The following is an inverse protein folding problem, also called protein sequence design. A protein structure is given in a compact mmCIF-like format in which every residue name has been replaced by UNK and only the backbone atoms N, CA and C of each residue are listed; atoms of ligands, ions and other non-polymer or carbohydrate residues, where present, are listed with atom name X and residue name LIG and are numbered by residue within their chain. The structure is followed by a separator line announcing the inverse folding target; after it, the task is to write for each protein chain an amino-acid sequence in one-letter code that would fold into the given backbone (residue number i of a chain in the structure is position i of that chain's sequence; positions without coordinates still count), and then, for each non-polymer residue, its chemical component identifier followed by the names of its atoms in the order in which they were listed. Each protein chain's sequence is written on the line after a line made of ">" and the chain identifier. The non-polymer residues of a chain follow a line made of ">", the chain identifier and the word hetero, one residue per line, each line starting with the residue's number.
data_IF_348813778169
#
_entry.id   IF_348813778169
#
_cell.length_a   1.000
_cell.length_b   1.000
_cell.length_c   1.000
_cell.angle_alpha   90.00
_cell.angle_beta   90.00
_cell.angle_gamma   90.00
#
_symmetry.space_group_name_H-M   'P 1'
#
loop_
_entity.id
_entity.type
_entity.pdbx_description
1 polymer ?
#
# COMPACT_ATOMS: atom_id res chain seq x y z
N UNK A 1 15.86 -84.62 26.90
CA UNK A 1 14.84 -84.00 26.62
C UNK A 1 14.58 -82.97 26.03
N UNK A 2 13.95 -82.74 25.31
CA UNK A 2 13.91 -80.84 24.52
C UNK A 2 13.62 -79.92 25.41
N UNK A 3 14.48 -79.14 25.20
CA UNK A 3 14.15 -77.93 25.96
C UNK A 3 13.73 -76.64 24.71
N UNK A 4 12.05 -76.66 24.53
CA UNK A 4 11.68 -75.35 23.90
C UNK A 4 12.18 -74.19 24.20
N UNK A 5 12.45 -73.55 23.13
CA UNK A 5 13.06 -71.72 22.80
C UNK A 5 11.38 -71.25 22.31
N UNK A 6 10.93 -70.96 23.43
CA UNK A 6 9.58 -70.10 22.60
C UNK A 6 10.82 -68.68 21.76
N UNK A 7 10.22 -68.49 20.83
CA UNK A 7 10.67 -67.71 19.95
C UNK A 7 9.60 -66.54 19.47
N UNK A 8 9.12 -65.33 20.54
CA UNK A 8 8.21 -64.14 20.67
C UNK A 8 8.59 -63.22 19.50
N UNK A 9 7.84 -63.62 18.30
CA UNK A 9 8.04 -62.57 17.27
C UNK A 9 7.36 -60.91 17.68
N UNK A 10 7.90 -60.27 17.82
CA UNK A 10 7.64 -58.53 17.81
C UNK A 10 7.42 -58.51 16.96
N UNK A 11 6.57 -58.01 15.83
CA UNK A 11 6.45 -57.03 15.00
C UNK A 11 6.48 -56.09 15.13
N UNK A 12 7.09 -54.90 14.95
CA UNK A 12 6.80 -53.26 14.92
C UNK A 12 6.49 -53.45 13.66
N UNK A 13 5.55 -52.68 13.41
CA UNK A 13 5.00 -51.79 12.45
C UNK A 13 5.63 -50.71 12.43
N UNK A 14 6.67 -50.19 11.69
CA UNK A 14 7.70 -48.66 11.57
C UNK A 14 6.50 -48.29 10.16
N UNK A 15 5.23 -47.86 10.65
CA UNK A 15 4.20 -46.88 9.68
C UNK A 15 5.68 -45.88 9.05
N UNK A 16 5.73 -45.28 8.04
CA UNK A 16 6.43 -44.44 7.85
C UNK A 16 6.25 -43.19 7.73
N UNK A 17 6.57 -41.91 8.98
CA UNK A 17 6.48 -41.51 9.03
C UNK A 17 7.48 -40.47 7.81
N UNK A 18 6.26 -40.11 6.62
CA UNK A 18 6.75 -38.82 5.55
C UNK A 18 7.23 -38.21 6.30
N UNK A 19 8.42 -37.22 6.93
CA UNK A 19 9.00 -36.62 7.42
C UNK A 19 8.12 -35.45 6.94
N UNK A 20 7.94 -34.19 6.82
CA UNK A 20 7.15 -32.96 6.56
C UNK A 20 8.61 -32.50 6.75
N UNK A 21 9.50 -32.33 5.65
CA UNK A 21 10.36 -31.69 5.70
C UNK A 21 9.99 -29.58 5.36
N UNK A 22 9.64 -29.59 6.29
CA UNK A 22 9.43 -28.13 6.65
C UNK A 22 10.57 -27.09 6.23
N UNK A 23 9.79 -27.03 4.92
CA UNK A 23 10.64 -25.79 3.92
C UNK A 23 11.05 -24.80 4.30
N UNK A 24 12.23 -24.87 4.94
CA UNK A 24 12.80 -23.55 5.64
C UNK A 24 12.49 -22.46 4.45
N UNK A 25 11.58 -21.17 5.07
CA UNK A 25 11.61 -19.88 4.37
C UNK A 25 12.46 -19.58 3.66
N UNK A 26 11.96 -19.16 2.04
CA UNK A 26 13.15 -18.75 1.42
C UNK A 26 14.61 -17.96 1.80
N UNK A 27 15.29 -18.44 1.09
CA UNK A 27 16.46 -16.99 1.82
C UNK A 27 16.33 -15.92 1.22
N UNK A 28 16.04 -14.88 1.85
CA UNK A 28 15.70 -13.45 1.92
C UNK A 28 17.15 -13.20 0.46
N UNK A 29 16.88 -12.41 -0.67
CA UNK A 29 18.07 -11.61 -1.11
C UNK A 29 19.25 -10.86 0.02
N UNK A 30 19.58 -11.70 0.48
CA UNK A 30 20.67 -10.90 1.47
C UNK A 30 21.99 -10.44 0.92
N UNK A 31 22.18 -8.78 1.27
CA UNK A 31 23.35 -8.10 0.78
C UNK A 31 24.42 -7.96 2.26
N UNK A 32 25.10 -7.72 2.29
CA UNK A 32 26.29 -7.30 3.36
C UNK A 32 27.12 -6.41 3.18
N UNK A 33 27.06 -5.07 4.09
CA UNK A 33 28.48 -4.36 3.78
C UNK A 33 28.75 -3.78 5.35
N UNK A 34 30.25 -4.00 4.87
CA UNK A 34 30.74 -3.26 6.13
C UNK A 34 30.97 -1.81 5.94
N UNK A 35 30.62 -0.81 7.13
CA UNK A 35 30.45 0.26 7.54
C UNK A 35 31.16 0.60 8.33
N UNK A 36 31.53 2.14 8.68
CA UNK A 36 32.21 2.33 9.94
C UNK A 36 31.20 3.91 10.05
N UNK A 37 31.06 4.12 11.71
CA UNK A 37 30.45 5.49 11.62
C UNK A 37 30.73 5.63 13.11
N UNK A 38 30.59 7.09 14.03
CA UNK A 38 31.30 6.76 15.00
C UNK A 38 30.20 8.30 15.53
N UNK A 39 30.82 8.46 16.99
CA UNK A 39 30.10 9.46 17.66
C UNK A 39 30.53 9.85 18.51
N UNK A 40 30.50 11.14 19.48
CA UNK A 40 31.20 11.88 20.28
C UNK A 40 30.71 11.50 21.68
N UNK A 41 30.88 11.01 22.67
CA UNK A 41 30.83 10.27 24.27
C UNK A 41 30.28 12.31 25.08
N UNK A 42 29.75 12.54 24.77
CA UNK A 42 28.55 13.77 25.25
C UNK A 42 28.52 13.66 27.32
N UNK A 43 27.48 12.41 27.33
CA UNK A 43 26.91 12.14 28.53
C UNK A 43 27.43 10.99 29.07
N UNK A 44 26.90 9.82 28.47
CA UNK A 44 27.04 8.49 28.31
C UNK A 44 27.15 7.37 27.69
N UNK A 45 28.18 6.50 27.79
CA UNK A 45 28.65 6.05 26.68
C UNK A 45 27.43 4.91 25.83
N UNK A 46 26.35 4.98 26.64
CA UNK A 46 25.37 3.95 25.88
C UNK A 46 24.49 4.78 24.87
N UNK A 47 23.89 6.12 25.15
CA UNK A 47 23.70 7.23 24.19
C UNK A 47 24.81 7.40 22.84
N UNK A 48 26.29 7.58 23.04
CA UNK A 48 27.22 7.78 22.42
C UNK A 48 27.21 6.49 21.07
N UNK A 49 26.68 4.80 22.09
CA UNK A 49 26.69 3.66 21.19
C UNK A 49 25.71 4.15 20.18
N UNK A 50 24.10 4.15 20.62
CA UNK A 50 23.00 4.52 20.09
C UNK A 50 23.24 5.43 18.68
N UNK A 51 24.25 6.34 18.50
CA UNK A 51 24.53 6.98 18.10
C UNK A 51 25.30 6.58 17.20
N UNK A 52 26.28 6.19 17.49
CA UNK A 52 27.18 5.48 16.41
C UNK A 52 26.80 4.16 15.50
N UNK A 53 25.97 3.50 16.30
CA UNK A 53 25.03 2.33 16.08
C UNK A 53 23.93 2.57 14.53
N UNK A 54 23.47 4.35 14.45
CA UNK A 54 22.54 4.88 14.07
C UNK A 54 23.50 5.75 12.21
N UNK A 55 24.62 6.51 12.43
CA UNK A 55 25.14 6.87 11.87
C UNK A 55 25.76 5.65 10.86
N UNK A 56 26.12 4.21 11.81
CA UNK A 56 27.03 3.67 10.50
C UNK A 56 26.04 2.80 9.82
N UNK A 57 25.07 2.85 10.70
CA UNK A 57 23.71 2.08 9.35
C UNK A 57 23.50 2.96 7.96
N UNK A 58 23.26 4.16 8.72
CA UNK A 58 23.28 5.26 7.38
C UNK A 58 24.16 5.03 6.31
N UNK A 59 25.53 5.42 7.36
CA UNK A 59 26.35 5.41 6.16
C UNK A 59 26.50 3.80 5.24
N UNK A 60 26.25 2.94 6.41
CA UNK A 60 25.71 1.70 5.11
C UNK A 60 25.43 1.52 4.08
N UNK A 61 23.96 1.59 4.55
CA UNK A 61 23.13 1.49 3.35
C UNK A 61 23.53 2.93 2.09
N UNK A 62 24.18 4.39 2.59
CA UNK A 62 24.16 4.93 1.13
C UNK A 62 25.34 4.67 0.79
N UNK A 63 26.84 3.59 1.73
CA UNK A 63 28.16 3.55 0.75
C UNK A 63 27.46 2.01 -0.22
N UNK A 64 26.31 1.34 0.24
CA UNK A 64 25.41 0.63 -0.28
C UNK A 64 25.10 0.78 -1.59
N UNK A 65 24.24 1.61 -1.93
CA UNK A 65 23.24 2.25 -3.51
C UNK A 65 24.29 2.90 -3.98
N UNK A 66 25.57 3.70 -3.69
CA UNK A 66 26.40 4.13 -4.39
C UNK A 66 27.69 3.39 -5.12
N UNK A 67 27.95 2.56 -4.03
CA UNK A 67 29.30 1.51 -4.61
C UNK A 67 28.72 0.42 -5.33
N UNK A 68 27.81 0.22 -4.73
CA UNK A 68 27.34 -1.78 -5.32
C UNK A 68 26.18 -1.65 -6.18
N UNK A 69 25.20 -0.73 -6.06
CA UNK A 69 24.31 -0.91 -6.87
C UNK A 69 24.73 0.07 -7.87
N UNK A 70 25.44 1.26 -8.12
CA UNK A 70 25.96 2.12 -9.24
C UNK A 70 24.75 3.24 -9.54
N UNK A 71 24.21 3.80 -8.36
CA UNK A 71 23.20 5.16 -8.64
C UNK A 71 24.12 6.00 -8.38
N UNK A 72 24.15 6.37 -9.89
CA UNK A 72 24.81 8.12 -9.54
C UNK A 72 24.29 8.68 -8.95
N UNK A 73 25.26 9.90 -8.84
CA UNK A 73 24.85 11.26 -7.65
C UNK A 73 23.89 11.86 -8.31
N UNK A 74 23.50 11.91 -9.67
CA UNK A 74 22.45 12.60 -10.13
C UNK A 74 21.21 12.59 -9.77
N UNK A 75 20.85 11.38 -8.47
CA UNK A 75 19.42 11.42 -8.18
C UNK A 75 19.66 11.64 -6.58
N UNK A 76 20.50 11.82 -5.94
CA UNK A 76 21.01 12.01 -4.68
C UNK A 76 19.70 12.62 -3.43
N UNK A 77 18.58 13.79 -3.91
CA UNK A 77 17.80 14.18 -3.13
C UNK A 77 16.54 13.31 -2.96
N UNK A 78 16.78 12.81 -4.62
CA UNK A 78 15.58 11.52 -4.49
C UNK A 78 15.82 10.46 -3.44
N UNK A 79 17.12 9.50 -3.95
CA UNK A 79 17.85 8.89 -2.59
C UNK A 79 17.50 9.43 -0.88
N UNK A 80 18.07 10.17 -0.77
CA UNK A 80 17.94 10.59 0.30
C UNK A 80 16.19 10.86 0.99
N UNK A 81 15.31 11.20 -0.09
CA UNK A 81 14.16 11.59 0.68
C UNK A 81 13.18 10.20 1.02
N UNK A 82 13.98 9.13 -0.26
CA UNK A 82 13.42 7.50 0.03
C UNK A 82 13.72 6.75 0.56
N UNK A 83 14.85 6.93 0.35
CA UNK A 83 15.75 5.64 1.18
C UNK A 83 16.34 5.90 2.23
N UNK A 84 16.98 6.50 2.34
CA UNK A 84 17.78 6.80 3.42
C UNK A 84 16.93 7.68 4.50
N UNK A 85 15.69 8.31 4.66
CA UNK A 85 14.62 8.80 5.01
C UNK A 85 13.93 7.06 6.10
N UNK A 86 14.05 5.68 5.30
CA UNK A 86 13.32 5.21 5.47
C UNK A 86 14.01 4.03 5.85
N UNK A 87 15.60 4.02 6.33
CA UNK A 87 16.55 3.22 6.59
C UNK A 87 15.59 1.34 7.35
N UNK A 88 15.11 1.85 8.44
CA UNK A 88 14.59 0.37 8.64
C UNK A 88 13.86 -0.07 7.86
N UNK A 89 13.42 -0.28 7.12
CA UNK A 89 12.80 -1.17 6.10
C UNK A 89 13.76 -1.78 4.96
N UNK A 90 15.07 -1.22 4.75
CA UNK A 90 15.74 -2.26 4.03
C UNK A 90 16.83 -2.76 5.36
N UNK A 91 17.23 -2.25 6.38
CA UNK A 91 17.93 -2.94 6.67
C UNK A 91 17.41 -4.17 7.67
N UNK A 92 17.79 -5.93 7.50
CA UNK A 92 17.31 -6.88 7.77
C UNK A 92 18.02 -7.13 9.00
N UNK A 93 19.00 -6.80 9.30
CA UNK A 93 20.07 -7.21 10.61
C UNK A 93 21.80 -6.87 11.05
N UNK A 94 22.25 -6.10 12.20
CA UNK A 94 23.76 -6.17 12.33
C UNK A 94 24.39 -6.43 12.98
N UNK A 95 26.22 -6.64 12.73
CA UNK A 95 26.53 -7.85 13.45
C UNK A 95 27.78 -6.63 14.00
N UNK A 96 28.12 -6.45 15.43
CA UNK A 96 29.30 -5.41 15.59
C UNK A 96 30.38 -6.09 15.31
N UNK A 97 31.41 -5.81 14.18
CA UNK A 97 32.85 -6.39 14.13
C UNK A 97 33.91 -5.73 14.99
N UNK A 98 34.27 -4.16 15.03
CA UNK A 98 35.01 -3.35 15.93
C UNK A 98 33.79 -2.46 16.82
N UNK A 99 34.32 -2.12 18.49
CA UNK A 99 34.10 -1.23 18.67
C UNK A 99 35.25 -0.33 19.77
N UNK A 100 35.64 0.72 19.03
CA UNK A 100 36.98 1.33 19.73
C UNK A 100 36.30 2.74 20.59
N UNK A 101 36.89 2.58 21.26
CA UNK A 101 36.95 4.39 22.17
C UNK A 101 38.50 5.13 21.96
N UNK A 102 38.17 5.99 20.76
CA UNK A 102 39.16 7.21 20.93
C UNK A 102 39.06 8.25 21.74
N UNK A 103 39.73 8.21 22.68
CA UNK A 103 39.46 9.40 23.91
C UNK A 103 37.88 9.78 24.14
N UNK A 104 37.22 10.42 23.23
CA UNK A 104 35.77 11.14 23.50
C UNK A 104 35.17 10.40 22.33
N UNK A 105 36.02 9.99 21.19
CA UNK A 105 35.05 9.43 20.32
C UNK A 105 34.74 8.15 20.16
N UNK A 106 33.90 7.85 20.37
CA UNK A 106 33.30 5.86 19.83
C UNK A 106 33.12 5.67 18.62
N UNK A 107 33.68 4.90 17.69
CA UNK A 107 34.00 4.51 16.39
C UNK A 107 33.74 2.59 16.37
N UNK A 108 32.82 2.56 15.45
CA UNK A 108 32.04 1.51 15.03
C UNK A 108 32.38 1.06 14.25
N UNK A 109 32.28 -0.43 13.89
CA UNK A 109 32.78 -0.89 12.61
C UNK A 109 31.05 -2.17 12.80
N UNK A 110 30.30 -2.15 11.69
CA UNK A 110 28.82 -2.77 11.42
C UNK A 110 29.42 -3.62 10.19
N UNK A 111 28.70 -5.18 10.29
CA UNK A 111 28.33 -6.00 9.21
C UNK A 111 26.50 -5.81 8.84
N UNK A 112 26.11 -5.29 8.16
CA UNK A 112 25.46 -4.64 7.93
C UNK A 112 24.36 -5.52 6.85
N UNK A 113 23.53 -6.20 7.09
CA UNK A 113 22.63 -7.20 6.34
C UNK A 113 21.41 -6.43 5.52
N UNK A 114 21.07 -6.41 4.21
CA UNK A 114 20.20 -5.53 3.68
C UNK A 114 18.80 -6.53 2.94
N UNK A 115 18.10 -5.81 3.22
CA UNK A 115 17.66 -6.48 1.52
C UNK A 115 17.34 -6.11 0.19
N UNK A 116 18.34 -6.72 -0.21
CA UNK A 116 18.75 -6.39 -1.53
C UNK A 116 17.75 -6.00 -2.49
N UNK A 117 16.37 -7.14 -3.01
CA UNK A 117 15.35 -7.06 -3.78
C UNK A 117 15.26 -5.45 -3.77
N UNK A 118 14.46 -5.13 -2.57
CA UNK A 118 13.40 -4.20 -2.03
C UNK A 118 14.24 -2.91 -2.51
N UNK A 119 15.85 -2.86 -1.79
CA UNK A 119 17.05 -1.90 -2.36
C UNK A 119 16.79 -1.64 -4.13
N UNK A 120 16.74 -2.47 -4.58
CA UNK A 120 16.89 -2.65 -6.13
C UNK A 120 15.88 -2.04 -6.68
N UNK A 121 14.24 -2.60 -6.38
CA UNK A 121 13.05 -2.50 -6.64
C UNK A 121 12.84 -0.42 -7.09
N UNK A 122 13.41 -0.50 -5.03
CA UNK A 122 12.70 1.33 -5.24
C UNK A 122 14.17 1.95 -6.07
N UNK A 123 15.54 1.78 -6.17
CA UNK A 123 16.46 2.52 -6.65
C UNK A 123 16.27 2.49 -8.18
N UNK A 124 15.66 1.18 -9.09
CA UNK A 124 15.28 1.31 -10.32
C UNK A 124 14.22 2.03 -11.08
N UNK A 125 13.65 2.33 -9.36
CA UNK A 125 12.17 3.94 -9.90
C UNK A 125 12.93 5.09 -9.71
N UNK A 126 13.90 5.06 -8.98
CA UNK A 126 14.35 6.71 -9.14
C UNK A 126 15.13 7.00 -10.46
N UNK A 127 16.04 5.65 -10.68
CA UNK A 127 17.44 5.67 -11.88
C UNK A 127 16.84 5.72 -13.14
N UNK A 128 14.86 4.86 -13.22
CA UNK A 128 14.62 5.14 -14.64
C UNK A 128 13.15 5.64 -14.27
N UNK A 129 13.10 7.10 -14.38
CA UNK A 129 11.71 7.76 -14.67
C UNK A 129 10.58 7.77 -15.76
N UNK A 130 11.52 6.80 -17.02
CA UNK A 130 10.59 6.43 -18.03
C UNK A 130 9.88 5.03 -17.25
N UNK A 131 9.34 5.80 -16.77
CA UNK A 131 7.49 4.72 -16.18
C UNK A 131 6.91 5.51 -17.45
N UNK A 132 6.32 4.19 -18.15
CA UNK A 132 5.18 4.69 -19.04
C UNK A 132 4.03 4.98 -18.37
N UNK A 133 3.24 5.94 -18.33
CA UNK A 133 2.16 6.81 -18.40
C UNK A 133 1.20 5.73 -17.54
N UNK A 134 1.05 5.54 -16.61
CA UNK A 134 -0.03 4.29 -16.45
C UNK A 134 -1.51 5.43 -16.14
N UNK A 135 -2.45 4.82 -17.04
CA UNK A 135 -3.78 5.65 -16.56
C UNK A 135 -4.87 4.80 -16.33
N UNK A 136 -4.90 3.77 -16.85
CA UNK A 136 -5.68 2.47 -16.30
C UNK A 136 -5.62 1.24 -15.69
N UNK A 137 -6.16 1.27 -14.33
CA UNK A 137 -6.21 0.06 -13.30
C UNK A 137 -7.33 -0.22 -13.41
N UNK A 138 -6.83 -1.92 -13.38
CA UNK A 138 -7.56 -2.74 -13.04
C UNK A 138 -7.81 -3.18 -11.42
N UNK A 139 -8.97 -3.52 -10.90
CA UNK A 139 -8.84 -3.96 -9.52
C UNK A 139 -9.63 -5.28 -9.52
N UNK A 140 -9.04 -6.21 -9.24
CA UNK A 140 -9.19 -7.77 -8.86
C UNK A 140 -9.09 -8.26 -7.37
N UNK A 141 -10.59 -8.45 -7.06
CA UNK A 141 -10.47 -8.85 -5.02
C UNK A 141 -10.66 -10.32 -5.60
N UNK A 142 -9.81 -10.93 -4.66
CA UNK A 142 -10.17 -12.55 -4.29
C UNK A 142 -10.33 -12.66 -3.11
N UNK A 143 -11.62 -13.14 -2.66
CA UNK A 143 -11.67 -13.81 -1.02
C UNK A 143 -11.97 -15.43 -1.04
N UNK A 144 -10.48 -16.07 -0.29
CA UNK A 144 -10.70 -17.37 -0.32
C UNK A 144 -11.98 -17.88 0.79
N UNK A 145 -12.61 -18.66 0.47
CA UNK A 145 -13.72 -19.52 1.44
C UNK A 145 -13.07 -19.34 2.99
N UNK A 146 -13.19 -18.27 3.63
CA UNK A 146 -12.87 -18.42 5.29
C UNK A 146 -13.33 -19.23 5.92
N UNK A 147 -13.49 -20.83 6.67
CA UNK A 147 -13.69 -22.00 7.06
C UNK A 147 -14.92 -22.07 6.94
N UNK A 148 -15.62 -23.06 6.35
CA UNK A 148 -16.53 -23.66 6.66
C UNK A 148 -17.10 -24.27 7.88
N UNK A 149 -16.21 -24.57 8.92
CA UNK A 149 -16.83 -24.82 10.05
C UNK A 149 -16.71 -24.17 11.15
N UNK A 150 -17.29 -22.65 10.77
CA UNK A 150 -17.50 -21.39 11.77
C UNK A 150 -19.11 -21.93 11.17
N UNK A 151 -19.68 -22.66 10.51
CA UNK A 151 -21.11 -22.31 9.99
C UNK A 151 -22.14 -23.19 10.53
N UNK A 152 -22.98 -22.70 11.45
CA UNK A 152 -23.91 -23.14 12.12
C UNK A 152 -25.08 -22.26 11.98
N UNK A 153 -24.97 -20.92 11.83
CA UNK A 153 -25.82 -20.07 11.77
C UNK A 153 -26.64 -19.37 10.62
N UNK A 154 -27.66 -19.92 10.01
CA UNK A 154 -28.26 -19.46 8.68
C UNK A 154 -28.44 -17.82 8.61
N UNK A 155 -28.33 -17.08 9.82
CA UNK A 155 -28.84 -16.44 9.61
C UNK A 155 -27.54 -14.82 10.00
N UNK A 156 -26.22 -15.55 10.13
CA UNK A 156 -25.26 -15.48 9.80
C UNK A 156 -24.80 -14.80 7.94
N UNK A 157 -25.76 -14.93 7.18
CA UNK A 157 -25.40 -15.39 5.80
C UNK A 157 -24.31 -14.07 5.22
N UNK A 158 -23.55 -14.91 4.62
CA UNK A 158 -21.71 -14.06 4.94
C UNK A 158 -21.66 -12.42 4.22
N UNK A 159 -21.44 -11.63 5.00
CA UNK A 159 -20.98 -10.42 4.80
C UNK A 159 -19.88 -10.91 4.28
N UNK A 160 -19.96 -10.88 2.90
CA UNK A 160 -18.79 -10.15 2.06
C UNK A 160 -17.78 -9.49 3.05
N UNK A 161 -16.73 -9.76 3.52
CA UNK A 161 -15.71 -9.23 4.48
C UNK A 161 -15.43 -7.34 3.88
N UNK A 162 -15.17 -7.66 3.28
CA UNK A 162 -14.83 -6.70 1.72
C UNK A 162 -16.11 -6.23 0.63
N UNK A 163 -16.58 -5.26 0.90
CA UNK A 163 -17.80 -4.84 -0.31
C UNK A 163 -17.04 -4.47 -1.42
N UNK A 164 -16.62 -5.16 -2.19
CA UNK A 164 -15.75 -5.15 -3.02
C UNK A 164 -16.09 -4.08 -4.15
N UNK A 165 -17.92 -3.83 -4.59
CA UNK A 165 -17.78 -2.65 -5.12
C UNK A 165 -17.85 -1.17 -4.61
N UNK A 166 -18.07 -1.04 -2.75
CA UNK A 166 -17.64 -0.10 -2.11
C UNK A 166 -16.19 0.49 -2.24
N UNK A 167 -15.57 -0.68 -1.93
CA UNK A 167 -13.79 -0.33 -1.70
C UNK A 167 -13.78 0.27 -3.20
N UNK A 168 -13.72 -0.55 -4.28
CA UNK A 168 -13.71 0.15 -5.81
C UNK A 168 -14.06 1.73 -6.06
N UNK A 169 -15.49 1.42 -5.38
CA UNK A 169 -16.02 2.84 -5.65
C UNK A 169 -14.82 3.87 -4.96
N UNK A 170 -15.08 3.58 -3.78
CA UNK A 170 -13.72 5.05 -2.84
C UNK A 170 -12.75 5.29 -3.62
N UNK A 171 -12.39 3.65 -4.27
CA UNK A 171 -10.75 3.76 -4.64
C UNK A 171 -11.19 5.06 -5.67
N UNK A 172 -11.68 4.92 -6.79
CA UNK A 172 -12.26 5.17 -8.24
C UNK A 172 -12.11 6.73 -8.04
N UNK A 173 -13.06 7.22 -7.18
CA UNK A 173 -13.21 8.17 -6.68
C UNK A 173 -11.89 9.61 -6.23
N UNK A 174 -11.03 8.18 -5.61
CA UNK A 174 -10.01 9.30 -4.98
C UNK A 174 -8.83 9.09 -6.29
N UNK A 175 -8.60 7.94 -7.32
CA UNK A 175 -7.77 8.03 -8.43
C UNK A 175 -8.13 8.96 -9.64
N UNK A 176 -9.70 8.86 -9.96
CA UNK A 176 -10.09 9.72 -10.62
C UNK A 176 -8.88 11.04 -10.72
N UNK A 177 -8.93 12.10 -9.67
CA UNK A 177 -8.41 13.04 -9.40
C UNK A 177 -7.48 13.40 -9.43
N UNK A 178 -6.25 12.03 -9.81
CA UNK A 178 -5.59 11.70 -10.55
C UNK A 178 -4.78 11.59 -11.77
N UNK A 179 -5.85 11.51 -12.28
CA UNK A 179 -6.15 10.95 -13.46
C UNK A 179 -6.00 9.62 -14.47
N UNK A 180 -5.95 8.82 -12.86
CA UNK A 180 -6.32 7.22 -13.22
C UNK A 180 -7.80 6.87 -13.57
N UNK A 181 -7.55 5.64 -14.25
CA UNK A 181 -9.13 5.20 -14.35
C UNK A 181 -9.22 3.51 -13.25
N UNK A 182 -10.24 3.09 -12.77
CA UNK A 182 -10.31 2.33 -12.20
C UNK A 182 -11.70 1.20 -12.73
N UNK A 183 -11.10 0.30 -12.94
CA UNK A 183 -11.97 -0.73 -13.27
C UNK A 183 -12.38 -2.14 -12.43
N UNK A 184 -13.26 -2.95 -12.46
CA UNK A 184 -12.88 -3.94 -11.06
C UNK A 184 -13.75 -4.83 -12.31
N UNK A 185 -12.79 -5.89 -12.01
CA UNK A 185 -13.35 -7.22 -12.12
C UNK A 185 -13.49 -8.39 -11.74
N UNK A 186 -14.76 -8.67 -11.31
CA UNK A 186 -15.38 -9.69 -10.17
C UNK A 186 -15.24 -11.07 -10.97
N UNK A 187 -15.62 -11.05 -12.04
CA UNK A 187 -15.43 -12.59 -13.26
C UNK A 187 -14.48 -12.68 -13.96
N UNK A 188 -12.81 -12.71 -12.75
CA UNK A 188 -11.79 -13.46 -13.50
C UNK A 188 -12.03 -14.63 -13.97
N UNK A 189 -11.70 -14.74 -15.22
CA UNK A 189 -12.06 -16.39 -16.09
C UNK A 189 -10.45 -17.40 -15.33
N UNK A 190 -10.98 -18.58 -14.81
CA UNK A 190 -10.13 -19.42 -14.10
C UNK A 190 -8.76 -19.44 -14.86
N UNK A 191 -8.53 -19.41 -16.13
CA UNK A 191 -7.25 -19.63 -16.28
C UNK A 191 -6.66 -18.15 -16.13
N UNK A 192 -7.35 -16.85 -16.36
CA UNK A 192 -6.25 -15.78 -15.55
C UNK A 192 -6.41 -15.78 -14.45
N UNK A 193 -7.14 -16.12 -13.34
CA UNK A 193 -7.02 -16.50 -11.79
C UNK A 193 -5.37 -17.40 -11.73
N UNK A 194 -5.84 -18.23 -12.65
CA UNK A 194 -4.74 -19.47 -12.15
C UNK A 194 -3.20 -18.99 -12.43
N UNK A 195 -3.18 -17.65 -13.62
CA UNK A 195 -1.67 -17.36 -14.06
C UNK A 195 -1.93 -16.14 -13.09
N UNK A 196 -2.56 -15.44 -12.18
CA UNK A 196 -2.55 -14.30 -11.59
C UNK A 196 -1.85 -15.13 -10.29
N UNK A 197 -2.75 -15.78 -9.84
CA UNK A 197 -1.75 -16.57 -8.46
C UNK A 197 -0.55 -17.05 -8.87
N UNK A 198 -0.54 -17.16 -9.99
CA UNK A 198 0.63 -18.03 -10.18
C UNK A 198 1.63 -16.77 -10.45
N UNK A 199 1.49 -15.52 -10.73
CA UNK A 199 2.45 -14.45 -10.35
C UNK A 199 2.91 -14.09 -9.42
N UNK A 200 1.63 -13.85 -8.27
CA UNK A 200 1.66 -13.48 -6.80
C UNK A 200 2.11 -14.38 -5.84
N UNK A 201 2.11 -15.70 -6.75
CA UNK A 201 2.55 -16.88 -5.22
C UNK A 201 4.20 -17.08 -5.82
N UNK A 202 4.33 -16.82 -7.19
CA UNK A 202 5.80 -17.04 -7.84
C UNK A 202 6.90 -17.07 -6.35
N UNK A 203 7.07 -18.14 -6.82
CA UNK A 203 8.25 -18.52 -6.02
C UNK A 203 9.56 -18.00 -6.17
N UNK A 204 10.16 -16.65 -5.36
CA UNK A 204 11.47 -15.79 -5.84
C UNK A 204 12.76 -16.78 -6.07
N UNK A 205 12.27 -18.28 -6.35
CA UNK A 205 13.57 -18.90 -6.53
C UNK A 205 14.22 -18.11 -8.31
N UNK A 206 15.25 -17.32 -7.94
CA UNK A 206 15.91 -16.28 -8.84
C UNK A 206 16.85 -17.23 -9.82
N UNK A 207 16.41 -18.36 -9.83
CA UNK A 207 17.48 -19.10 -10.97
C UNK A 207 16.68 -19.95 -12.25
N UNK A 208 15.07 -19.82 -12.42
CA UNK A 208 14.15 -19.45 -13.48
C UNK A 208 12.87 -19.04 -13.28
N UNK A 209 13.38 -17.77 -13.58
CA UNK A 209 12.34 -16.96 -13.75
C UNK A 209 11.62 -17.17 -14.64
N UNK A 210 11.00 -18.62 -14.98
CA UNK A 210 10.00 -18.23 -15.99
C UNK A 210 9.09 -17.22 -16.05
N UNK A 211 10.14 -16.58 -17.34
CA UNK A 211 8.74 -16.43 -18.39
C UNK A 211 7.37 -15.53 -17.64
N UNK A 212 6.97 -14.74 -16.79
CA UNK A 212 5.79 -14.19 -16.07
C UNK A 212 5.15 -13.85 -18.08
N UNK A 213 4.20 -14.55 -18.63
CA UNK A 213 3.95 -14.10 -19.88
C UNK A 213 2.46 -12.90 -19.74
N UNK A 214 3.37 -11.74 -19.52
CA UNK A 214 2.59 -10.78 -19.30
C UNK A 214 1.64 -10.35 -20.73
N UNK A 215 1.87 -10.92 -21.80
CA UNK A 215 1.28 -11.27 -23.26
C UNK A 215 0.48 -11.48 -22.95
N UNK A 216 0.11 -13.06 -22.24
CA UNK A 216 -0.57 -13.93 -22.22
C UNK A 216 -1.59 -13.13 -21.03
N UNK A 217 -1.12 -12.49 -20.15
CA UNK A 217 -1.99 -12.20 -19.27
C UNK A 217 -2.50 -10.38 -19.84
N UNK A 218 -2.36 -9.47 -20.87
CA UNK A 218 -2.46 -8.65 -21.21
C UNK A 218 -4.00 -8.81 -21.96
N UNK A 219 -3.96 -10.20 -22.81
CA UNK A 219 -4.60 -10.74 -23.29
C UNK A 219 -6.04 -11.29 -22.92
N UNK A 220 -6.03 -11.47 -21.09
CA UNK A 220 -7.15 -11.95 -20.51
C UNK A 220 -7.54 -10.90 -19.74
N UNK A 221 -6.89 -9.81 -19.29
CA UNK A 221 -7.41 -8.75 -18.42
C UNK A 221 -6.82 -7.55 -18.91
N UNK A 222 -7.33 -6.21 -18.94
CA UNK A 222 -7.37 -5.16 -19.63
C UNK A 222 -7.13 -4.25 -18.45
N UNK A 223 -5.71 -3.30 -18.71
CA UNK A 223 -5.51 -2.45 -17.80
C UNK A 223 -3.85 -2.25 -17.81
N UNK A 224 -3.18 -1.16 -17.42
CA UNK A 224 -1.61 -0.97 -17.06
C UNK A 224 -1.21 -1.32 -16.21
N UNK A 225 -2.19 -1.32 -15.16
CA UNK A 225 -2.15 -1.62 -13.54
C UNK A 225 -2.86 -2.56 -13.09
N UNK A 226 -2.68 -3.62 -12.45
CA UNK A 226 -3.53 -4.80 -12.14
C UNK A 226 -2.87 -4.54 -10.41
N UNK A 227 -4.21 -4.14 -9.85
CA UNK A 227 -3.94 -4.35 -8.34
C UNK A 227 -4.64 -5.61 -8.19
N UNK A 228 -4.30 -6.87 -7.66
CA UNK A 228 -4.76 -8.02 -7.07
C UNK A 228 -4.68 -7.96 -5.51
N UNK A 229 -5.89 -7.62 -5.25
CA UNK A 229 -6.05 -7.62 -3.40
C UNK A 229 -6.54 -9.44 -3.23
N UNK A 230 -5.68 -10.05 -1.74
CA UNK A 230 -6.60 -10.85 -1.64
C UNK A 230 -6.61 -10.88 -0.05
N UNK A 231 -7.78 -11.86 0.11
CA UNK A 231 -8.06 -11.14 1.57
C UNK A 231 -8.10 -12.63 2.30
N UNK A 232 -7.24 -12.95 3.45
CA UNK A 232 -7.00 -14.39 4.08
C UNK A 232 -7.09 -14.30 5.18
N UNK A 233 -6.91 -15.77 6.15
CA UNK A 233 -6.99 -15.54 7.27
C UNK A 233 -7.55 -15.00 8.27
N UNK A 234 -9.03 -15.18 7.85
CA UNK A 234 -10.07 -14.88 9.08
C UNK A 234 -9.98 -15.37 10.15
N UNK A 235 -9.98 -15.05 11.61
CA UNK A 235 -9.75 -15.87 12.50
C UNK A 235 -10.94 -15.38 13.76
N UNK A 236 -11.24 -15.93 14.22
CA UNK A 236 -12.17 -15.53 15.47
C UNK A 236 -12.05 -15.75 16.48
N UNK A 237 -11.17 -15.85 17.32
CA UNK A 237 -10.88 -16.04 18.83
C UNK A 237 -11.68 -15.43 20.42
N UNK A 238 -12.37 -16.29 20.84
CA UNK A 238 -13.25 -15.63 22.09
C UNK A 238 -12.32 -15.69 22.91
N UNK A 239 -12.17 -14.45 23.71
CA UNK A 239 -11.61 -14.32 25.06
C UNK A 239 -12.56 -14.50 26.65
N UNK A 240 -12.35 -15.50 27.16
CA UNK A 240 -13.46 -15.64 28.19
C UNK A 240 -13.23 -14.84 29.42
N UNK A 241 -12.24 -14.17 30.02
CA UNK A 241 -11.74 -13.20 30.76
C UNK A 241 -12.47 -12.11 30.70
N UNK A 242 -12.93 -11.76 29.50
CA UNK A 242 -13.44 -10.46 29.09
C UNK A 242 -15.09 -10.40 28.19
N UNK A 243 -15.56 -11.71 28.65
CA UNK A 243 -16.74 -12.40 27.41
C UNK A 243 -16.48 -11.62 26.31
N UNK A 244 -15.73 -11.53 25.59
CA UNK A 244 -16.11 -10.83 23.94
C UNK A 244 -14.84 -11.33 23.56
N UNK A 245 -14.95 -11.01 21.84
CA UNK A 245 -14.56 -12.12 20.64
C UNK A 245 -13.59 -11.29 20.05
N UNK A 246 -12.20 -11.61 19.71
CA UNK A 246 -11.01 -10.87 19.30
C UNK A 246 -11.23 -11.66 17.55
N UNK A 247 -11.35 -10.44 16.43
CA UNK A 247 -11.90 -10.46 14.86
C UNK A 247 -10.53 -10.23 14.44
N UNK A 248 -9.96 -11.11 13.86
CA UNK A 248 -9.18 -10.61 13.20
C UNK A 248 -8.55 -11.54 11.34
N UNK A 249 -8.49 -10.34 10.38
CA UNK A 249 -8.26 -10.86 9.02
C UNK A 249 -6.98 -10.06 8.53
N UNK A 250 -6.63 -10.72 6.85
CA UNK A 250 -5.07 -10.53 7.05
C UNK A 250 -5.29 -9.91 5.22
N UNK A 251 -4.83 -9.18 4.82
CA UNK A 251 -4.86 -8.91 3.43
C UNK A 251 -3.76 -8.99 2.52
N UNK A 252 -3.32 -9.21 1.58
CA UNK A 252 -2.37 -8.81 0.50
C UNK A 252 -2.68 -7.83 -0.54
N UNK A 253 -1.75 -7.25 -0.89
CA UNK A 253 -2.15 -6.41 -2.28
C UNK A 253 -0.64 -6.30 -3.04
N UNK A 254 -0.79 -6.71 -4.28
CA UNK A 254 -0.14 -7.14 -5.40
C UNK A 254 -0.58 -6.04 -6.27
N UNK A 255 0.99 -5.84 -6.83
CA UNK A 255 1.10 -4.22 -7.93
C UNK A 255 1.76 -5.22 -9.43
N UNK A 256 0.62 -5.53 -10.24
CA UNK A 256 1.04 -6.41 -11.45
C UNK A 256 1.10 -4.86 -12.63
N UNK A 257 2.65 -4.31 -12.72
CA UNK A 257 2.70 -3.66 -13.83
C UNK A 257 2.57 -4.02 -14.87
N UNK A 258 1.43 -3.84 -16.12
CA UNK A 258 1.92 -4.34 -17.19
C UNK A 258 2.38 -3.78 -18.33
N UNK A 259 2.56 -2.62 -18.15
CA UNK A 259 3.50 -1.58 -18.62
C UNK A 259 5.34 -1.42 -19.03
N UNK A 260 5.58 -1.50 -17.81
CA UNK A 260 6.72 -2.01 -17.66
C UNK A 260 7.11 -3.60 -17.37
N UNK A 261 6.32 -4.23 -16.96
CA UNK A 261 6.59 -5.80 -16.59
C UNK A 261 7.00 -6.00 -15.12
N UNK A 262 6.96 -5.42 -14.23
CA UNK A 262 7.09 -6.01 -12.60
C UNK A 262 5.86 -5.78 -12.07
N UNK A 263 5.90 -6.25 -10.96
CA UNK A 263 5.42 -6.71 -10.19
C UNK A 263 5.72 -6.15 -8.45
N UNK A 264 5.02 -5.67 -7.90
CA UNK A 264 5.16 -5.16 -6.22
C UNK A 264 4.57 -5.84 -5.19
N UNK A 265 4.66 -6.00 -3.82
CA UNK A 265 3.80 -6.51 -2.90
C UNK A 265 4.15 -5.53 -1.62
N UNK A 266 2.80 -5.26 -1.18
CA UNK A 266 2.40 -4.52 -0.34
C UNK A 266 2.86 -5.32 0.84
N UNK A 267 3.34 -4.94 1.93
CA UNK A 267 3.43 -6.24 3.48
C UNK A 267 2.33 -6.45 3.82
N UNK A 268 2.18 -7.85 4.77
CA UNK A 268 1.07 -8.02 4.74
C UNK A 268 0.04 -7.43 5.87
N UNK A 269 -0.81 -7.20 6.36
CA UNK A 269 -1.73 -6.39 7.35
C UNK A 269 -2.52 -7.47 8.15
N UNK A 270 -2.48 -6.97 9.53
CA UNK A 270 -3.53 -7.70 10.11
C UNK A 270 -4.27 -6.55 10.67
N UNK A 271 -5.76 -7.06 10.10
CA UNK A 271 -6.76 -5.67 11.10
C UNK A 271 -7.51 -6.59 12.05
N UNK A 272 -7.00 -6.21 13.04
CA UNK A 272 -8.13 -6.69 14.61
C UNK A 272 -8.85 -5.84 15.09
N UNK A 273 -9.46 -6.38 15.48
CA UNK A 273 -10.82 -6.00 16.75
C UNK A 273 -11.56 -6.76 17.67
N UNK A 274 -11.97 -6.21 18.83
CA UNK A 274 -12.34 -6.77 20.22
C UNK A 274 -13.69 -6.66 19.82
N UNK A 275 -15.00 -7.06 19.87
CA UNK A 275 -16.28 -6.94 19.79
C UNK A 275 -17.23 -8.21 21.00
N UNK A 276 -18.43 -7.39 21.38
CA UNK A 276 -18.93 -8.34 21.92
C UNK A 276 -20.39 -8.89 21.06
N UNK A 277 -20.07 -7.77 20.13
CA UNK A 277 -21.38 -8.11 18.55
C UNK A 277 -20.51 -8.23 18.09
N UNK A 278 -20.56 -10.03 17.14
CA UNK A 278 -19.91 -10.88 15.90
C UNK A 278 -20.28 -10.03 15.06
N UNK A 279 -21.93 -9.84 14.77
CA UNK A 279 -22.41 -8.81 13.42
C UNK A 279 -21.75 -7.45 13.24
N UNK A 280 -21.79 -6.93 13.96
CA UNK A 280 -21.62 -5.91 14.26
C UNK A 280 -19.91 -5.72 14.39
N UNK A 281 -19.48 -6.19 14.90
CA UNK A 281 -17.99 -6.60 14.86
C UNK A 281 -17.40 -6.53 13.60
N UNK A 282 -17.88 -7.56 12.76
CA UNK A 282 -17.79 -7.56 11.16
C UNK A 282 -17.61 -6.72 10.04
N UNK A 283 -18.84 -6.24 10.41
CA UNK A 283 -18.67 -4.83 9.52
C UNK A 283 -17.97 -3.80 10.26
N UNK A 284 -17.51 -3.45 11.16
CA UNK A 284 -16.51 -2.63 11.79
C UNK A 284 -15.48 -2.67 11.32
N UNK A 285 -14.89 -4.21 11.39
CA UNK A 285 -13.45 -4.41 10.99
C UNK A 285 -13.52 -4.48 9.31
N UNK A 286 -14.45 -4.99 8.63
CA UNK A 286 -14.86 -4.68 7.19
C UNK A 286 -14.61 -3.18 6.84
N UNK A 287 -15.02 -2.01 7.49
CA UNK A 287 -15.23 -0.59 7.25
C UNK A 287 -13.13 -0.39 7.94
N UNK A 288 -12.97 -0.74 8.38
CA UNK A 288 -11.81 -0.67 8.93
C UNK A 288 -10.54 -1.04 8.04
N UNK A 289 -10.42 -2.23 7.64
CA UNK A 289 -9.60 -2.96 6.44
C UNK A 289 -10.20 -2.08 5.20
N UNK A 290 -11.22 -1.90 4.85
CA UNK A 290 -11.56 -1.17 3.51
C UNK A 290 -10.60 0.48 3.53
N UNK A 291 -10.68 1.01 5.15
CA UNK A 291 -10.03 2.28 4.80
C UNK A 291 -8.51 2.28 4.88
N UNK A 292 -8.18 1.24 5.55
CA UNK A 292 -6.57 0.68 5.40
C UNK A 292 -5.84 0.18 4.45
N UNK A 293 -6.43 -0.81 3.49
CA UNK A 293 -6.33 -0.96 2.11
C UNK A 293 -6.40 0.27 1.42
N UNK A 294 -7.25 1.00 1.25
CA UNK A 294 -7.78 2.32 0.39
C UNK A 294 -5.91 3.10 0.61
N UNK A 295 -6.00 3.45 1.70
CA UNK A 295 -4.87 4.40 2.09
C UNK A 295 -3.43 3.71 1.59
N UNK A 296 -3.05 2.60 2.15
CA UNK A 296 -2.12 2.28 1.28
C UNK A 296 -2.17 1.88 -0.01
N UNK A 297 -2.93 1.54 -0.90
CA UNK A 297 -3.14 1.40 -2.08
C UNK A 297 -3.13 2.78 -3.00
N UNK A 298 -3.13 3.63 -2.55
CA UNK A 298 -3.28 4.90 -2.71
C UNK A 298 -2.26 5.69 -2.79
N UNK A 299 -1.29 5.57 -1.10
CA UNK A 299 0.04 5.74 -1.31
C UNK A 299 0.83 4.93 -2.36
N UNK A 300 0.38 3.76 -2.68
CA UNK A 300 1.80 3.16 -3.74
C UNK A 300 1.93 3.68 -4.75
N UNK A 301 0.15 4.12 -5.05
CA UNK A 301 0.17 4.39 -6.43
C UNK A 301 0.54 5.63 -7.13
N UNK A 302 0.47 6.68 -6.15
CA UNK A 302 0.47 8.18 -6.00
C UNK A 302 2.60 8.13 -5.94
N UNK A 303 3.15 7.21 -4.95
CA UNK A 303 4.50 6.77 -5.16
C UNK A 303 5.25 6.63 -6.33
N UNK A 304 4.48 5.12 -7.07
CA UNK A 304 5.36 5.06 -7.87
C UNK A 304 5.23 5.13 -9.04
N UNK A 305 3.79 5.59 -9.20
CA UNK A 305 3.04 5.52 -10.60
C UNK A 305 2.15 6.99 -11.08
N UNK A 306 2.19 8.01 -10.11
CA UNK A 306 1.75 9.26 -10.44
C UNK A 306 2.51 10.13 -10.91
N UNK A 307 2.26 10.54 -12.12
CA UNK A 307 3.14 11.78 -12.70
C UNK A 307 2.68 12.92 -12.79
N UNK A 308 2.91 13.24 -11.15
CA UNK A 308 2.63 15.27 -11.19
C UNK A 308 3.31 15.90 -12.44
N UNK A 309 2.80 17.04 -12.46
CA UNK A 309 3.40 18.12 -13.65
C UNK A 309 4.68 18.83 -12.45
N UNK A 310 6.20 18.93 -13.25
CA UNK A 310 7.03 19.47 -12.39
C UNK A 310 6.90 20.63 -11.96
N UNK A 311 5.34 21.27 -12.44
CA UNK A 311 5.47 23.10 -12.18
C UNK A 311 4.08 22.97 -11.11
N UNK A 312 3.97 23.59 -10.43
CA UNK A 312 2.93 24.64 -9.79
C UNK A 312 1.61 25.07 -10.54
N UNK A 313 0.62 24.64 -10.31
CA UNK A 313 -0.76 25.59 -11.26
C UNK A 313 -1.52 25.92 -9.95
N UNK A 314 -1.94 26.94 -10.38
CA UNK A 314 -2.52 28.21 -9.97
C UNK A 314 -3.99 28.32 -10.78
N UNK A 315 -4.46 27.84 -10.49
CA UNK A 315 -6.35 28.04 -10.97
C UNK A 315 -7.52 28.91 -9.64
N UNK A 316 -8.16 29.84 -10.67
CA UNK A 316 -9.63 30.30 -9.86
C UNK A 316 -10.35 29.57 -9.47
N UNK A 317 -11.17 28.93 -8.57
CA UNK A 317 -12.20 28.38 -8.91
C UNK A 317 -13.09 28.96 -8.42
N UNK A 318 -14.16 29.59 -9.46
CA UNK A 318 -15.25 30.17 -8.78
C UNK A 318 -17.01 29.72 -8.47
N UNK A 319 -17.22 29.53 -7.49
CA UNK A 319 -18.29 28.87 -7.07
C UNK A 319 -19.53 29.55 -6.67
N UNK A 320 -20.73 29.04 -6.96
CA UNK A 320 -22.02 29.63 -7.12
C UNK A 320 -23.22 28.53 -6.23
N UNK A 321 -23.50 29.30 -5.45
CA UNK A 321 -24.63 28.97 -5.09
C UNK A 321 -25.13 27.86 -3.77
N UNK A 322 -23.96 28.31 -3.09
CA UNK A 322 -24.03 28.05 -1.74
C UNK A 322 -24.79 28.60 -1.00
N UNK A 323 -25.62 27.83 0.59
CA UNK A 323 -26.78 28.57 0.68
C UNK A 323 -26.49 28.63 2.29
N UNK A 324 -25.40 27.40 2.66
CA UNK A 324 -24.57 28.03 3.68
C UNK A 324 -23.38 27.78 4.04
N UNK A 325 -22.98 27.98 4.99
CA UNK A 325 -21.60 28.21 5.59
C UNK A 325 -20.64 27.08 5.80
N UNK A 326 -21.67 26.01 5.94
CA UNK A 326 -21.31 24.47 6.45
C UNK A 326 -21.19 23.92 4.88
N UNK A 327 -21.87 24.09 4.25
CA UNK A 327 -21.68 23.59 2.52
C UNK A 327 -20.14 24.14 1.66
N UNK A 328 -19.78 25.32 2.34
CA UNK A 328 -18.53 26.00 2.01
C UNK A 328 -17.41 25.22 2.65
N UNK A 329 -17.46 25.08 3.81
CA UNK A 329 -16.81 24.37 4.73
C UNK A 329 -16.53 22.70 3.90
N UNK A 330 -17.53 22.04 4.20
CA UNK A 330 -16.95 21.19 3.91
C UNK A 330 -16.85 20.59 2.22
N UNK A 331 -17.11 21.23 1.17
CA UNK A 331 -16.54 21.29 -0.13
C UNK A 331 -15.33 22.06 0.21
N UNK A 332 -14.72 22.77 0.29
CA UNK A 332 -13.25 23.46 1.14
C UNK A 332 -12.17 22.31 1.53
N UNK A 333 -12.98 21.70 2.71
CA UNK A 333 -12.18 20.37 3.91
C UNK A 333 -11.83 19.29 2.86
N UNK A 334 -13.00 19.09 1.71
CA UNK A 334 -12.51 17.78 0.93
C UNK A 334 -11.60 17.96 -0.38
N UNK A 335 -11.50 19.34 -1.09
CA UNK A 335 -11.13 19.53 -1.88
C UNK A 335 -9.38 20.01 -1.40
N UNK A 336 -9.37 20.42 0.05
CA UNK A 336 -8.27 20.80 0.38
C UNK A 336 -7.45 19.27 1.02
N UNK A 337 -8.27 18.16 1.43
CA UNK A 337 -7.79 16.73 1.65
C UNK A 337 -7.33 15.55 0.32
N UNK A 338 -7.23 16.49 -0.85
CA UNK A 338 -6.60 15.75 -2.21
C UNK A 338 -5.64 16.12 -1.99
N UNK A 339 -4.57 15.15 -2.39
CA UNK A 339 -2.93 15.14 -1.86
C UNK A 339 -2.59 16.13 -3.11
N UNK A 340 -3.14 16.14 -4.04
CA UNK A 340 -2.51 16.58 -5.45
C UNK A 340 -2.71 18.35 -5.25
N UNK A 341 -3.45 18.65 -3.99
CA UNK A 341 -4.08 20.45 -3.46
C UNK A 341 -3.04 20.55 -2.72
N UNK A 342 -2.18 21.69 -3.02
CA UNK A 342 -1.05 22.13 -1.86
C UNK A 342 -2.10 22.95 -0.99
N UNK A 343 -2.25 23.46 -1.87
CA UNK A 343 -3.43 24.85 -1.17
C UNK A 343 -4.39 25.56 -1.80
N UNK A 344 -5.80 25.96 -0.93
CA UNK A 344 -6.91 26.40 -0.99
C UNK A 344 -7.23 27.80 -0.25
N UNK A 345 -6.64 28.73 -0.72
CA UNK A 345 -6.80 30.03 -0.24
C UNK A 345 -8.01 30.70 -1.04
N UNK A 346 -9.03 31.64 0.08
CA UNK A 346 -10.44 32.27 -0.04
C UNK A 346 -9.61 33.47 -0.69
N UNK A 347 -10.20 33.84 -1.99
CA UNK A 347 -9.90 35.23 -2.79
C UNK A 347 -10.74 36.24 -2.39
N UNK A 348 -11.87 35.80 -2.48
CA UNK A 348 -12.95 36.88 -2.59
C UNK A 348 -14.30 36.21 -2.46
N UNK A 349 -15.21 36.56 -1.30
CA UNK A 349 -16.61 36.30 -1.15
C UNK A 349 -17.08 37.68 -1.18
N UNK A 350 -18.53 36.96 -2.48
CA UNK A 350 -19.69 38.08 -2.32
C UNK A 350 -20.90 37.03 -2.45
N UNK A 351 -22.12 37.79 -2.13
CA UNK A 351 -23.76 37.11 -2.20
C UNK A 351 -23.80 35.84 -3.42
N UNK A 352 -23.65 35.10 -2.37
CA UNK A 352 -23.48 33.44 -3.53
C UNK A 352 -22.44 33.72 -4.25
N UNK A 353 -21.48 33.86 -4.42
CA UNK A 353 -20.03 33.53 -4.86
C UNK A 353 -18.81 33.71 -3.81
N UNK A 354 -18.39 32.44 -4.34
CA UNK A 354 -16.90 32.57 -3.39
C UNK A 354 -16.01 32.43 -4.81
N UNK A 355 -14.96 32.91 -3.73
CA UNK A 355 -13.70 32.43 -5.56
C UNK A 355 -12.49 31.84 -4.88
N UNK A 356 -11.96 30.75 -5.15
CA UNK A 356 -10.80 30.27 -4.26
C UNK A 356 -10.02 30.46 -4.89
N UNK A 357 -8.47 30.32 -4.78
CA UNK A 357 -7.32 30.32 -5.25
C UNK A 357 -6.55 28.99 -5.12
N UNK A 358 -6.55 28.59 -5.62
CA UNK A 358 -6.07 26.76 -5.29
C UNK A 358 -4.89 26.26 -6.32
N UNK A 359 -3.61 25.94 -5.54
CA UNK A 359 -2.75 25.54 -6.02
C UNK A 359 -2.42 23.98 -6.19
N UNK A 360 -2.21 23.60 -7.18
CA UNK A 360 -2.22 21.99 -7.43
C UNK A 360 -0.93 21.65 -8.24
N UNK A 361 -0.85 20.42 -7.75
CA UNK A 361 -0.09 19.60 -9.03
C UNK A 361 -0.86 18.60 -9.94
N UNK A 362 -2.22 18.62 -9.74
CA UNK A 362 -2.76 18.02 -10.56
C UNK A 362 -3.17 19.17 -12.16
N UNK A 363 -3.88 18.22 -13.15
CA UNK A 363 -4.41 18.78 -14.27
C UNK A 363 -5.82 19.29 -14.17
N UNK A 364 -5.70 20.40 -14.47
CA UNK A 364 -7.42 20.74 -14.28
C UNK A 364 -9.14 20.06 -14.79
N UNK A 365 -8.22 19.16 -15.86
CA UNK A 365 -9.43 18.03 -16.10
C UNK A 365 -9.92 16.91 -15.03
N UNK A 366 -9.19 16.01 -14.49
CA UNK A 366 -8.75 15.49 -13.52
C UNK A 366 -9.71 16.29 -12.28
N UNK A 367 -9.32 17.57 -11.83
CA UNK A 367 -10.13 18.00 -10.68
C UNK A 367 -11.59 18.35 -11.65
N UNK A 368 -11.82 18.91 -12.44
CA UNK A 368 -13.42 19.32 -13.07
C UNK A 368 -13.92 18.24 -12.68
N UNK A 369 -13.41 16.72 -12.94
CA UNK A 369 -14.31 15.01 -12.89
C UNK A 369 -14.78 15.11 -11.61
N UNK A 370 -13.33 15.16 -10.56
CA UNK A 370 -13.84 15.09 -8.80
C UNK A 370 -14.78 16.17 -8.87
N UNK A 371 -14.89 17.59 -8.65
CA UNK A 371 -15.72 18.45 -8.73
C UNK A 371 -17.17 17.94 -8.65
N UNK A 372 -17.21 17.46 -10.22
CA UNK A 372 -18.42 16.80 -10.62
C UNK A 372 -19.07 15.88 -9.95
N UNK A 373 -18.05 14.59 -9.49
CA UNK A 373 -18.70 13.50 -8.84
C UNK A 373 -18.72 13.94 -7.24
N UNK A 374 -18.21 15.18 -6.58
CA UNK A 374 -18.17 15.50 -5.33
C UNK A 374 -19.92 15.51 -5.14
N UNK A 375 -20.00 14.52 -3.88
CA UNK A 375 -21.43 14.68 -3.06
C UNK A 375 -21.48 14.41 -1.56
N UNK A 376 -21.43 15.49 -1.20
CA UNK A 376 -21.65 15.87 0.17
C UNK A 376 -22.21 14.81 0.90
N UNK A 377 -21.48 13.91 2.31
CA UNK A 377 -22.30 13.57 3.15
C UNK A 377 -23.59 13.74 3.72
N UNK A 378 -25.26 13.15 3.51
CA UNK A 378 -26.07 13.18 3.95
C UNK A 378 -26.89 13.93 2.21
N UNK A 379 -26.41 13.98 1.09
CA UNK A 379 -26.42 14.74 0.12
C UNK A 379 -27.93 16.15 -0.13
N UNK A 380 -27.44 17.18 0.45
CA UNK A 380 -27.82 18.15 0.80
C UNK A 380 -27.58 19.07 -0.93
N UNK A 381 -26.48 18.81 -1.71
CA UNK A 381 -26.29 19.62 -3.40
C UNK A 381 -25.16 18.30 -3.84
N UNK A 382 -25.70 18.93 -5.46
CA UNK A 382 -24.80 18.72 -6.48
C UNK A 382 -23.83 19.64 -6.88
N UNK A 383 -22.90 19.19 -7.26
CA UNK A 383 -21.53 20.06 -8.27
C UNK A 383 -21.67 20.24 -9.65
N UNK A 384 -21.32 21.05 -10.46
CA UNK A 384 -21.50 21.12 -11.58
C UNK A 384 -20.39 22.22 -11.97
N UNK A 385 -19.20 21.34 -12.27
CA UNK A 385 -18.28 22.73 -12.63
C UNK A 385 -17.34 22.05 -14.27
N UNK A 386 -17.38 23.46 -14.46
CA UNK A 386 -16.36 23.40 -16.13
C UNK A 386 -15.48 24.77 -16.30
N UNK A 387 -14.52 24.77 -17.43
CA UNK A 387 -13.54 25.84 -17.65
C UNK A 387 -14.40 27.06 -18.18
N UNK A 388 -13.87 28.39 -17.54
CA UNK A 388 -15.00 29.91 -18.11
C UNK A 388 -14.33 30.20 -19.67
N UNK A 389 -14.96 29.96 -20.43
CA UNK A 389 -15.32 30.43 -21.70
C UNK A 389 -13.86 31.16 -21.97
N UNK A 390 -13.38 31.96 -21.03
CA UNK A 390 -12.74 33.38 -20.85
C UNK A 390 -11.44 33.05 -20.81
N UNK A 391 -10.99 32.11 -19.85
CA UNK A 391 -9.97 31.80 -19.10
C UNK A 391 -9.29 30.27 -18.87
N UNK A 392 -8.87 29.78 -19.18
CA UNK A 392 -8.46 28.59 -19.62
C UNK A 392 -7.80 27.87 -17.85
N UNK A 393 -8.19 28.69 -16.89
CA UNK A 393 -7.20 28.53 -15.56
C UNK A 393 -8.70 29.25 -14.71
N UNK A 394 -9.61 29.13 -15.14
CA UNK A 394 -10.32 29.29 -14.39
C UNK A 394 -11.47 28.31 -14.09
N UNK A 395 -11.98 27.99 -13.21
CA UNK A 395 -13.21 26.80 -13.00
C UNK A 395 -14.14 26.91 -12.52
N UNK A 396 -15.11 27.13 -12.99
CA UNK A 396 -17.03 27.98 -12.78
C UNK A 396 -17.19 26.34 -12.05
N UNK A 397 -17.82 26.75 -10.83
CA UNK A 397 -18.40 25.66 -9.74
C UNK A 397 -20.06 26.03 -10.15
N UNK A 398 -20.77 25.47 -10.25
CA UNK A 398 -22.25 25.97 -9.87
C UNK A 398 -23.11 24.54 -8.97
N UNK A 399 -23.24 25.23 -7.71
CA UNK A 399 -24.17 24.29 -6.86
C UNK A 399 -25.71 24.27 -6.81
N UNK A 400 -26.11 23.23 -7.56
CA UNK A 400 -27.70 22.42 -7.40
C UNK A 400 -28.22 21.72 -6.21
N UNK A 401 -28.74 22.37 -5.31
CA UNK A 401 -29.39 21.84 -4.32
C UNK A 401 -30.40 20.80 -4.88
N UNK A 402 -31.15 19.55 -4.49
CA UNK A 402 -32.03 18.66 -4.31
C UNK A 402 -33.31 19.59 -3.55
N UNK A 403 -34.68 19.83 -4.61
CA UNK A 403 -35.51 19.91 -3.88
C UNK A 403 -35.89 18.83 -2.70
N UNK A 404 -35.78 18.69 -1.67
CA UNK A 404 -36.32 18.01 -0.78
C UNK A 404 -37.68 17.60 -0.88
N UNK A 405 -38.51 16.90 -1.50
CA UNK A 405 -39.33 16.57 -1.39
C UNK A 405 -40.08 16.68 -0.16
N UNK A 406 -41.52 17.25 -0.08
CA UNK A 406 -41.68 17.86 1.44
C UNK A 406 -42.80 16.67 1.98
#
# INVERSE_FOLDING_TARGET
>A
MKTRRILVFFLIFFHGMAGMVSAAPPPVSEASMVARGSAVVTKDLATAKRQAIADTLNNALDLYIHDQMVAGHDHDDLISERILSNQDRYILSYEIISDRLLGDLLQLELNVHFNKTLLQDDLAMILKPEKKAISDISLIIVQENINEELLYDPLLARPLLLQPEKLAAELKDELTAYGFTLTLHQDVDAAAQALLAAIVTGENDAEESSNVDFDQLRGMVPGDLLLYLEVRNFQEEKIYTVQKQLLSIEDTVTFIDMKNETCSTLPVETCKLLTDDVPAGMNSLAAKLALSLKDRIMNHILQKYAVFPEHEQEFAVVIHGFRSHQDYVEFKTALAGLRTIKAVDLSSLARGRIELKVTTYAQIEPLLEWINRFVPDGNHFQLRAGLATEAADVILVKVDYAETAH
#
